data_IF_099114918112
#
_entry.id   IF_099114918112
#
_cell.length_a   1.000
_cell.length_b   1.000
_cell.length_c   1.000
_cell.angle_alpha   90.00
_cell.angle_beta   90.00
_cell.angle_gamma   90.00
#
_symmetry.space_group_name_H-M   'P 1'
#
loop_
_entity.id
_entity.type
_entity.pdbx_description
1 polymer ?
#
# COMPACT_ATOMS: atom_id res chain seq x y z
N UNK A 1 4.92 -1.24 10.39
CA UNK A 1 3.93 -1.67 9.94
C UNK A 1 3.75 -3.18 9.19
N UNK A 2 5.22 -3.36 8.07
CA UNK A 2 4.93 -4.77 7.60
C UNK A 2 4.85 -6.62 8.29
N UNK A 3 5.02 -6.04 9.44
CA UNK A 3 5.09 -7.53 10.23
C UNK A 3 3.71 -7.68 10.47
N UNK A 4 3.28 -6.63 11.06
CA UNK A 4 1.84 -6.64 11.48
C UNK A 4 0.68 -7.26 9.99
N UNK A 5 0.85 -6.73 9.15
CA UNK A 5 0.11 -7.00 7.95
C UNK A 5 0.52 -8.11 7.07
N UNK A 6 1.80 -9.11 7.41
CA UNK A 6 2.03 -10.10 6.64
C UNK A 6 0.97 -11.13 7.18
N UNK A 7 0.55 -10.90 8.88
CA UNK A 7 0.16 -12.03 9.08
C UNK A 7 -1.52 -12.42 8.15
N UNK A 8 -2.01 -11.42 7.46
CA UNK A 8 -3.11 -11.48 7.42
C UNK A 8 -2.97 -12.40 5.70
N UNK A 9 -1.80 -12.21 5.07
CA UNK A 9 -1.93 -12.87 3.86
C UNK A 9 -0.24 -13.01 3.21
N UNK A 10 -0.18 -12.79 2.01
CA UNK A 10 1.61 -12.94 0.90
C UNK A 10 1.38 -11.38 1.17
N UNK A 11 2.19 -10.47 1.42
CA UNK A 11 2.38 -9.19 1.68
C UNK A 11 3.51 -9.10 0.06
N UNK A 12 3.34 -8.61 -0.53
CA UNK A 12 4.02 -8.10 -1.68
C UNK A 12 4.60 -6.40 -1.83
N UNK A 13 3.67 -4.94 -1.86
CA UNK A 13 3.83 -4.12 -1.52
C UNK A 13 3.69 -3.60 -0.16
N UNK A 14 3.79 -2.38 0.67
CA UNK A 14 3.59 -2.20 1.34
C UNK A 14 4.00 -0.47 1.27
N UNK A 15 3.37 0.61 0.76
CA UNK A 15 3.58 2.00 0.62
C UNK A 15 3.13 3.04 1.38
N UNK A 16 3.56 3.98 1.76
CA UNK A 16 2.72 4.96 2.85
C UNK A 16 3.03 6.61 2.14
N UNK A 17 1.83 7.33 1.99
CA UNK A 17 1.39 8.15 1.36
C UNK A 17 0.54 9.19 2.37
N UNK A 18 -0.37 10.10 1.62
CA UNK A 18 -1.06 10.88 2.06
C UNK A 18 -0.53 12.01 3.37
N UNK A 19 -1.18 11.85 4.20
CA UNK A 19 -1.31 12.63 5.69
C UNK A 19 0.06 11.61 6.01
N UNK A 20 0.65 10.27 5.98
CA UNK A 20 1.50 10.35 6.63
C UNK A 20 2.77 10.75 6.03
N UNK A 21 3.01 10.82 4.95
CA UNK A 21 4.00 11.59 4.02
C UNK A 21 3.95 12.84 3.60
N UNK A 22 3.14 13.69 3.78
CA UNK A 22 3.13 15.30 2.81
C UNK A 22 2.72 14.89 1.52
N UNK A 23 2.08 13.90 1.30
CA UNK A 23 2.04 14.01 -0.09
C UNK A 23 0.42 14.63 0.05
N UNK A 24 0.20 16.05 -0.56
CA UNK A 24 -1.30 16.19 -0.86
C UNK A 24 -1.59 15.93 -1.97
N UNK A 25 -1.28 15.13 -2.93
CA UNK A 25 -2.37 14.75 -4.05
C UNK A 25 -2.70 13.24 -4.20
N UNK A 26 -2.45 12.92 -2.74
CA UNK A 26 -2.93 11.69 -2.60
C UNK A 26 -4.36 11.20 -1.82
N UNK A 27 -4.99 10.24 -2.16
CA UNK A 27 -6.27 10.68 -1.76
C UNK A 27 -6.45 9.05 -0.37
N UNK A 28 -5.47 8.63 -0.13
CA UNK A 28 -4.93 7.10 0.80
C UNK A 28 -3.64 7.54 0.88
N UNK A 29 -3.54 6.87 2.30
CA UNK A 29 -2.61 7.07 3.61
C UNK A 29 -1.40 5.97 3.19
N UNK A 30 -2.41 4.49 2.47
CA UNK A 30 -1.65 3.25 2.76
C UNK A 30 -1.93 2.82 1.42
N UNK A 31 -0.70 2.31 0.65
CA UNK A 31 -1.33 1.73 -0.71
C UNK A 31 -0.81 0.35 -0.11
N UNK A 32 -1.18 -1.26 0.23
CA UNK A 32 -1.07 -2.33 0.10
C UNK A 32 -0.98 -3.40 -0.96
N UNK A 33 -0.36 -3.86 -1.41
CA UNK A 33 -0.19 -5.16 -2.15
C UNK A 33 -0.13 -6.46 -1.66
N UNK A 34 -0.93 -7.52 -1.99
CA UNK A 34 -0.74 -8.51 -1.13
C UNK A 34 -2.11 -9.99 -1.89
N UNK A 35 -1.10 -11.05 -1.63
CA UNK A 35 -1.98 -11.84 -2.02
C UNK A 35 -2.42 -13.09 -1.52
N UNK A 36 -3.89 -13.43 -1.56
CA UNK A 36 -4.35 -14.61 -0.56
C UNK A 36 -4.67 -13.75 0.76
N UNK A 37 -5.35 -12.27 0.95
CA UNK A 37 -5.38 -12.07 2.29
C UNK A 37 -6.48 -12.05 3.32
N UNK A 38 -6.60 -12.43 4.18
CA UNK A 38 -7.76 -13.03 4.84
C UNK A 38 -8.13 -12.01 5.40
N UNK A 39 -9.47 -11.28 5.34
CA UNK A 39 -9.97 -10.13 5.70
C UNK A 39 -9.93 -10.13 7.31
N UNK A 40 -10.25 -10.82 8.00
CA UNK A 40 -10.08 -10.66 9.30
C UNK A 40 -9.04 -10.04 10.20
N UNK A 41 -8.01 -10.92 10.08
CA UNK A 41 -6.73 -10.80 10.13
C UNK A 41 -5.91 -9.60 9.47
N UNK A 42 -6.39 -8.90 8.55
CA UNK A 42 -5.89 -7.73 7.97
C UNK A 42 -6.37 -6.69 8.70
N UNK A 43 -7.86 -6.75 8.96
CA UNK A 43 -8.97 -5.69 9.27
C UNK A 43 -8.13 -5.25 10.69
N UNK A 44 -7.71 -6.58 11.43
CA UNK A 44 -7.20 -6.31 12.83
C UNK A 44 -5.64 -5.73 12.83
N UNK A 45 -5.30 -5.81 11.71
CA UNK A 45 -3.68 -5.41 11.87
C UNK A 45 -3.97 -3.96 11.66
N UNK A 46 -5.32 -3.46 10.38
CA UNK A 46 -4.96 -2.54 10.01
C UNK A 46 -5.40 -1.35 11.46
N UNK A 47 -6.16 -1.71 12.29
CA UNK A 47 -6.66 -1.32 13.47
C UNK A 47 -5.46 -1.21 14.17
N UNK A 48 -4.65 -1.57 14.73
CA UNK A 48 -3.56 -1.96 15.42
C UNK A 48 -2.74 -1.03 14.84
N UNK A 49 -2.23 -0.66 13.36
CA UNK A 49 -1.73 0.44 13.35
C UNK A 49 -2.42 1.78 13.89
N UNK A 50 -3.76 1.52 13.23
CA UNK A 50 -4.24 3.12 13.44
C UNK A 50 -4.49 3.60 14.76
N UNK A 51 -4.46 2.66 15.83
CA UNK A 51 -4.29 2.63 17.64
C UNK A 51 -3.09 3.23 17.54
N UNK A 52 -1.78 2.74 17.12
CA UNK A 52 -0.57 3.33 17.15
C UNK A 52 0.08 4.51 16.72
N UNK A 53 -0.53 4.86 15.40
CA UNK A 53 -0.75 5.93 14.76
C UNK A 53 -1.73 7.34 15.46
N UNK A 54 -2.84 6.61 16.10
CA UNK A 54 -3.80 7.72 16.59
C UNK A 54 -4.78 8.33 15.74
N UNK A 55 -4.95 7.55 14.26
CA UNK A 55 -5.44 8.54 13.54
C UNK A 55 -5.98 7.03 12.33
N UNK A 56 -7.46 7.45 11.83
CA UNK A 56 -7.76 6.39 10.71
C UNK A 56 -6.96 6.28 9.55
N UNK A 57 -6.72 5.48 8.80
CA UNK A 57 -5.74 4.94 7.82
C UNK A 57 -6.98 5.43 6.06
N UNK A 58 -6.91 5.95 5.65
CA UNK A 58 -7.42 5.59 4.45
C UNK A 58 -6.34 4.99 3.21
N UNK A 59 -7.17 3.75 3.24
CA UNK A 59 -6.08 2.36 2.47
C UNK A 59 -6.35 1.70 1.20
N UNK A 60 -5.75 1.65 0.07
CA UNK A 60 -6.33 0.46 -1.02
C UNK A 60 -5.73 -0.58 -0.85
N UNK A 61 -6.21 -1.73 -0.63
CA UNK A 61 -5.77 -2.96 -1.08
C UNK A 61 -5.80 -3.70 -2.19
N UNK A 62 -4.91 -3.96 -2.73
CA UNK A 62 -4.60 -5.29 -4.31
C UNK A 62 -4.43 -6.21 -4.25
N UNK A 63 -4.30 -6.84 -5.07
CA UNK A 63 -3.55 -8.29 -5.29
C UNK A 63 -2.59 -8.13 -6.31
N UNK A 64 -1.70 -9.08 -6.28
CA UNK A 64 -0.67 -8.55 -7.63
C UNK A 64 -0.95 -8.56 -9.11
N UNK A 65 -1.74 -9.24 -9.89
CA UNK A 65 -2.44 -8.85 -10.79
C UNK A 65 -3.22 -7.81 -10.82
N UNK A 66 -4.15 -6.95 -9.79
CA UNK A 66 -4.64 -6.09 -9.88
C UNK A 66 -3.78 -4.89 -9.86
N UNK A 67 -2.60 -4.73 -8.94
CA UNK A 67 -1.61 -3.78 -9.36
C UNK A 67 -0.83 -3.62 -10.80
N UNK A 68 -0.40 -4.87 -10.85
CA UNK A 68 0.01 -4.72 -12.30
C UNK A 68 -0.42 -4.66 -13.31
N UNK A 69 -2.20 -4.77 -13.39
CA UNK A 69 -3.00 -4.29 -14.22
C UNK A 69 -2.89 -2.53 -14.26
N UNK A 70 -3.39 -2.37 -12.80
CA UNK A 70 -3.49 -0.86 -12.78
C UNK A 70 -2.10 0.07 -12.93
N UNK A 71 -1.22 -0.09 -12.89
CA UNK A 71 0.41 0.26 -13.09
C UNK A 71 -0.09 0.39 -14.59
N UNK A 72 0.04 -0.64 -15.44
CA UNK A 72 -0.09 -0.50 -16.94
C UNK A 72 -1.04 0.67 -17.19
N UNK A 73 -2.22 0.46 -17.11
CA UNK A 73 -3.13 1.30 -17.00
C UNK A 73 -3.00 2.69 -16.96
N UNK A 74 -2.19 2.93 -15.86
CA UNK A 74 -1.65 4.40 -16.16
C UNK A 74 -2.50 4.73 -14.91
N UNK A 75 -3.29 3.91 -13.49
CA UNK A 75 -4.24 4.35 -12.61
C UNK A 75 -3.90 5.98 -11.85
N UNK A 76 -4.88 6.50 -11.94
CA UNK A 76 -4.00 8.32 -11.47
C UNK A 76 -4.26 7.98 -9.79
N UNK A 77 -4.81 6.89 -8.96
CA UNK A 77 -4.82 6.78 -7.92
C UNK A 77 -3.78 6.14 -7.64
N UNK A 78 -2.72 5.31 -7.97
CA UNK A 78 -1.78 4.44 -8.00
C UNK A 78 -0.87 6.13 -8.34
N UNK A 79 -0.51 6.91 -9.79
CA UNK A 79 -0.04 7.96 -9.78
C UNK A 79 0.23 8.76 -8.78
N UNK A 80 -1.31 9.39 -8.32
CA UNK A 80 -0.77 10.22 -6.80
C UNK A 80 0.03 9.59 -5.68
N UNK A 81 0.14 8.62 -5.56
CA UNK A 81 0.63 7.99 -4.37
C UNK A 81 1.84 7.91 -5.33
N UNK A 82 2.16 7.34 -5.93
CA UNK A 82 3.75 6.76 -6.62
C UNK A 82 4.86 7.55 -7.25
N UNK A 83 4.08 8.69 -7.87
CA UNK A 83 4.88 9.66 -8.81
C UNK A 83 5.02 11.51 -7.32
N UNK A 84 4.52 10.92 -6.19
CA UNK A 84 4.50 11.87 -5.47
C UNK A 84 5.52 11.43 -4.15
N UNK A 85 5.50 12.31 -3.11
CA UNK A 85 6.39 11.52 -2.06
C UNK A 85 5.42 10.78 -1.25
N UNK A 86 6.27 9.82 -1.13
CA UNK A 86 5.69 8.81 -0.52
C UNK A 86 6.87 7.97 0.14
N UNK A 87 6.62 6.81 1.04
CA UNK A 87 7.90 6.01 1.30
C UNK A 87 7.55 4.38 1.04
N UNK A 88 8.72 3.95 0.59
CA UNK A 88 8.19 2.29 0.53
C UNK A 88 8.69 1.80 1.92
N UNK A 89 8.07 0.97 2.41
CA UNK A 89 8.10 0.27 3.82
C UNK A 89 8.31 -1.37 3.16
N UNK A 90 7.97 -1.66 2.63
CA UNK A 90 8.22 -3.25 2.22
C UNK A 90 8.15 -3.59 0.40
N UNK A 91 8.95 -4.48 0.25
CA UNK A 91 8.41 -4.80 -1.18
C UNK A 91 9.19 -6.10 -1.73
N UNK A 92 8.25 -7.19 -2.01
CA UNK A 92 8.85 -8.53 -2.38
C UNK A 92 9.65 -8.79 -3.52
N UNK A 93 10.79 -9.88 -3.09
CA UNK A 93 11.56 -9.97 -4.24
C UNK A 93 11.04 -9.86 -5.74
N UNK A 94 9.81 -10.31 -6.32
CA UNK A 94 8.88 -10.27 -7.22
C UNK A 94 8.83 -9.35 -7.59
N UNK A 95 8.96 -7.74 -7.10
CA UNK A 95 8.48 -6.65 -7.52
C UNK A 95 10.00 -5.80 -7.40
N UNK A 96 10.98 -6.70 -6.94
CA UNK A 96 12.35 -5.86 -6.82
C UNK A 96 12.73 -5.11 -8.25
N UNK A 97 12.58 -5.74 -9.36
CA UNK A 97 12.91 -4.92 -10.81
C UNK A 97 11.76 -3.57 -11.31
N UNK A 98 10.55 -3.96 -10.24
CA UNK A 98 9.80 -3.22 -10.86
C UNK A 98 9.71 -1.70 -10.11
N UNK A 99 9.33 -0.81 -11.42
CA UNK A 99 9.74 0.73 -11.48
C UNK A 99 8.22 1.31 -10.72
N UNK A 100 8.27 1.97 -9.50
CA UNK A 100 7.41 2.40 -8.90
C UNK A 100 7.07 3.43 -9.34
N UNK A 101 7.01 3.98 -10.37
CA UNK A 101 6.27 5.63 -10.74
C UNK A 101 5.27 5.27 -12.39
N UNK A 102 4.86 6.19 -11.90
CA UNK A 102 3.29 6.08 -13.57
C UNK A 102 4.28 7.03 -14.90
N UNK A 103 4.69 7.81 -14.24
CA UNK A 103 5.40 9.11 -15.65
C UNK A 103 6.87 9.45 -14.99
#
# INVERSE_FOLDING_TARGET
YPRKLRVSGKLKLLVISGTLTNNKHSRIDMLVVADKVKRGPFESALRSIEAEIGKEIMYVLLDTNEFRYRMEMRDKLLSDVLDFDHEELYRANELSTMRLRIT
#
